data_IF_591309165599
#
_entry.id   IF_591309165599
#
_cell.length_a   1.000
_cell.length_b   1.000
_cell.length_c   1.000
_cell.angle_alpha   90.00
_cell.angle_beta   90.00
_cell.angle_gamma   90.00
#
_symmetry.space_group_name_H-M   'P 1'
#
loop_
_entity.id
_entity.type
_entity.pdbx_description
1 polymer ?
#
# COMPACT_ATOMS: atom_id res chain seq x y z
N UNK A 1 -6.31 -60.63 26.77
CA UNK A 1 -6.54 -59.18 27.23
C UNK A 1 -4.90 -57.86 26.81
N UNK A 2 -5.61 -57.65 26.13
CA UNK A 2 -5.08 -56.10 25.22
C UNK A 2 -4.27 -55.46 26.00
N UNK A 3 -3.10 -55.09 25.08
CA UNK A 3 -2.35 -53.72 25.79
C UNK A 3 -2.68 -52.43 25.69
N UNK A 4 -2.91 -51.48 27.09
CA UNK A 4 -3.13 -50.27 26.88
C UNK A 4 -2.97 -48.95 25.60
N UNK A 5 -3.81 -48.47 25.37
CA UNK A 5 -3.56 -47.12 24.51
C UNK A 5 -3.06 -46.00 25.04
N UNK A 6 -1.41 -45.77 25.11
CA UNK A 6 -0.78 -44.48 25.28
C UNK A 6 -1.46 -43.42 24.38
N UNK A 7 -2.02 -42.43 24.82
CA UNK A 7 -2.53 -41.26 24.35
C UNK A 7 -1.27 -40.01 24.00
N UNK A 8 -1.04 -40.14 22.80
CA UNK A 8 -0.22 -39.36 22.01
C UNK A 8 -0.48 -37.72 22.56
N UNK A 9 -0.34 -36.70 22.90
CA UNK A 9 -0.27 -34.80 22.63
C UNK A 9 -0.71 -34.85 21.17
N UNK A 10 -2.18 -34.27 21.10
CA UNK A 10 -2.74 -33.69 19.95
C UNK A 10 -1.78 -32.28 19.54
N UNK A 11 -1.09 -32.69 18.53
CA UNK A 11 0.11 -31.63 16.95
C UNK A 11 -0.95 -32.01 16.26
N UNK A 12 -2.33 -31.87 15.88
CA UNK A 12 -3.06 -31.61 14.74
C UNK A 12 -3.88 -30.65 14.36
N UNK A 13 -4.02 -30.02 14.09
CA UNK A 13 -5.27 -28.53 13.62
C UNK A 13 -4.43 -27.11 13.45
N UNK A 14 -3.95 -26.98 12.17
CA UNK A 14 -3.32 -25.54 11.75
C UNK A 14 -3.16 -25.38 10.13
N UNK A 15 -3.53 -26.60 9.95
CA UNK A 15 -3.10 -26.59 7.94
C UNK A 15 -4.11 -26.88 6.87
N UNK A 16 -4.99 -26.55 7.68
CA UNK A 16 -6.33 -26.74 6.32
C UNK A 16 -7.50 -25.40 6.13
N UNK A 17 -6.72 -24.50 5.54
CA UNK A 17 -7.72 -23.56 5.27
C UNK A 17 -7.13 -22.70 4.02
N UNK A 18 -6.26 -23.10 3.31
CA UNK A 18 -5.70 -22.71 1.24
C UNK A 18 -6.34 -23.44 0.31
N UNK A 19 -7.46 -24.61 0.51
CA UNK A 19 -8.31 -24.96 -0.58
C UNK A 19 -9.12 -24.26 -0.56
N UNK A 20 -9.43 -23.18 -1.22
CA UNK A 20 -9.63 -23.06 -2.82
C UNK A 20 -9.42 -21.60 -3.61
N UNK A 21 -8.82 -21.39 -4.10
CA UNK A 21 -8.07 -20.08 -4.78
C UNK A 21 -9.78 -19.42 -5.22
N UNK A 22 -10.38 -20.31 -5.62
CA UNK A 22 -11.44 -19.66 -6.41
C UNK A 22 -12.89 -19.01 -4.87
N UNK A 23 -12.50 -19.10 -4.12
CA UNK A 23 -13.18 -18.53 -3.21
C UNK A 23 -12.83 -16.99 -2.54
N UNK A 24 -12.05 -16.78 -2.81
CA UNK A 24 -11.60 -15.53 -2.01
C UNK A 24 -11.57 -14.36 -2.72
N UNK A 25 -11.84 -14.43 -4.26
CA UNK A 25 -12.05 -12.99 -5.18
C UNK A 25 -13.14 -13.37 -5.36
N UNK A 26 -13.97 -12.18 -5.98
CA UNK A 26 -15.18 -12.14 -6.12
C UNK A 26 -14.71 -11.51 -7.65
N UNK A 27 -14.20 -10.68 -8.02
CA UNK A 27 -13.64 -10.09 -9.01
C UNK A 27 -12.24 -10.42 -9.28
N UNK A 28 -11.66 -11.36 -9.87
CA UNK A 28 -10.19 -11.66 -9.97
C UNK A 28 -9.77 -11.52 -11.35
N UNK A 29 -10.53 -10.56 -12.29
CA UNK A 29 -9.52 -10.15 -13.25
C UNK A 29 -8.27 -10.89 -14.22
N UNK A 30 -8.83 -12.44 -13.86
CA UNK A 30 -7.29 -13.15 -14.27
C UNK A 30 -6.87 -13.15 -16.14
N UNK A 31 -7.52 -12.15 -16.61
CA UNK A 31 -7.38 -11.77 -18.15
C UNK A 31 -6.89 -10.71 -18.68
N UNK A 32 -6.61 -9.90 -17.20
CA UNK A 32 -6.38 -8.29 -17.55
C UNK A 32 -4.31 -8.51 -17.70
N UNK A 33 -3.55 -9.00 -16.31
CA UNK A 33 -2.09 -9.47 -16.82
C UNK A 33 -2.12 -10.57 -18.15
N UNK A 34 -3.07 -11.43 -18.75
CA UNK A 34 -3.00 -12.40 -19.52
C UNK A 34 -2.11 -12.14 -20.78
N UNK A 35 -1.50 -12.44 -21.47
CA UNK A 35 -0.28 -11.88 -22.34
C UNK A 35 0.12 -10.53 -22.43
N UNK A 36 0.97 -9.91 -21.45
CA UNK A 36 1.05 -8.36 -21.24
C UNK A 36 2.46 -8.67 -20.30
N UNK A 37 3.50 -8.27 -20.66
CA UNK A 37 4.94 -7.88 -19.71
C UNK A 37 4.47 -6.50 -19.21
N UNK A 38 4.26 -6.64 -17.70
CA UNK A 38 3.56 -5.43 -16.92
C UNK A 38 5.43 -4.93 -16.02
N UNK A 39 5.83 -3.59 -16.70
CA UNK A 39 6.99 -3.31 -15.77
C UNK A 39 6.64 -2.93 -14.66
N UNK A 40 5.53 -1.87 -14.78
CA UNK A 40 4.96 -1.69 -13.01
C UNK A 40 3.32 -1.72 -12.61
N UNK A 41 3.21 -2.87 -11.85
CA UNK A 41 1.88 -2.82 -11.27
C UNK A 41 1.74 -1.34 -10.17
N UNK A 42 0.40 -1.12 -10.22
CA UNK A 42 -0.06 -0.33 -9.07
C UNK A 42 -1.27 -0.80 -8.56
N UNK A 43 -0.74 -1.48 -7.55
CA UNK A 43 -2.05 -2.20 -6.66
C UNK A 43 -2.81 -1.08 -5.34
N UNK A 44 -4.05 -0.09 -5.63
CA UNK A 44 -3.86 1.02 -4.89
C UNK A 44 -5.44 0.39 -4.10
N UNK A 45 -4.93 0.14 -2.83
CA UNK A 45 -6.07 -0.39 -1.43
C UNK A 45 -6.87 0.91 -1.52
N UNK A 46 -8.08 0.27 -1.66
CA UNK A 46 -9.46 1.63 -1.72
C UNK A 46 -10.28 0.89 -0.83
N UNK A 47 -10.94 1.94 -0.14
CA UNK A 47 -12.63 1.50 1.06
C UNK A 47 -13.75 1.35 -0.46
N UNK A 48 -14.56 0.63 -0.43
CA UNK A 48 -15.91 0.48 -0.99
C UNK A 48 -16.59 1.74 -1.53
N UNK A 49 -17.10 2.45 -0.31
CA UNK A 49 -17.71 3.62 -0.47
C UNK A 49 -16.58 4.65 -1.52
N UNK A 50 -15.18 4.64 -1.66
CA UNK A 50 -14.50 5.60 -2.50
C UNK A 50 -14.89 5.81 -3.45
N UNK A 51 -16.14 5.31 -4.12
CA UNK A 51 -15.52 5.14 -6.06
C UNK A 51 -15.46 6.80 -6.75
N UNK A 52 -15.73 7.77 -5.52
CA UNK A 52 -15.42 9.28 -6.13
C UNK A 52 -13.66 9.34 -6.15
N UNK A 53 -13.12 8.89 -4.97
CA UNK A 53 -12.11 8.53 -5.24
C UNK A 53 -11.15 8.10 -6.33
N UNK A 54 -11.54 6.89 -6.34
CA UNK A 54 -10.76 5.57 -7.48
C UNK A 54 -10.97 6.40 -8.68
N UNK A 55 -12.40 7.18 -9.02
CA UNK A 55 -12.23 7.74 -10.17
C UNK A 55 -11.36 9.26 -10.45
N UNK A 56 -11.15 9.65 -9.52
CA UNK A 56 -10.17 10.60 -9.28
C UNK A 56 -8.58 10.58 -9.94
N UNK A 57 -8.58 9.50 -9.07
CA UNK A 57 -6.88 8.70 -9.67
C UNK A 57 -6.77 8.40 -11.09
N UNK A 58 -8.43 7.87 -11.62
CA UNK A 58 -7.89 7.27 -13.05
C UNK A 58 -8.19 8.40 -13.66
N UNK A 59 -8.29 9.45 -13.51
CA UNK A 59 -8.58 11.03 -14.10
C UNK A 59 -7.22 11.40 -13.74
N UNK A 60 -5.88 11.15 -12.84
CA UNK A 60 -4.92 11.60 -12.95
C UNK A 60 -3.70 10.35 -13.14
N UNK A 61 -3.12 10.42 -11.97
CA UNK A 61 -1.36 9.39 -11.98
C UNK A 61 -2.01 7.94 -12.60
N UNK A 62 -3.55 7.45 -12.13
CA UNK A 62 -3.78 6.45 -12.50
C UNK A 62 -3.74 6.26 -13.98
N UNK A 63 -3.99 6.85 -14.91
CA UNK A 63 -4.40 7.18 -16.13
C UNK A 63 -3.04 6.91 -16.91
N UNK A 64 -1.91 6.67 -16.08
CA UNK A 64 -0.63 6.58 -16.84
C UNK A 64 -0.66 5.05 -17.42
N UNK A 65 -0.91 4.72 -18.41
CA UNK A 65 -0.61 3.16 -18.65
C UNK A 65 0.48 3.00 -19.09
N UNK A 66 1.48 3.70 -19.87
CA UNK A 66 2.78 3.68 -20.42
C UNK A 66 4.00 4.84 -19.70
N UNK A 67 5.01 4.57 -19.63
CA UNK A 67 6.25 5.35 -18.97
C UNK A 67 7.21 4.67 -19.65
N UNK A 68 8.35 5.47 -20.42
CA UNK A 68 9.48 5.29 -21.19
C UNK A 68 9.70 4.18 -22.15
N UNK A 69 8.38 3.71 -22.77
CA UNK A 69 7.65 2.99 -23.53
C UNK A 69 7.68 1.38 -22.75
N UNK A 70 7.82 1.74 -21.49
CA UNK A 70 7.13 0.72 -20.56
C UNK A 70 5.97 0.59 -19.66
N UNK A 71 5.23 -0.45 -20.26
CA UNK A 71 3.75 -0.74 -19.48
C UNK A 71 3.82 -0.53 -18.08
N UNK A 72 2.59 0.32 -17.71
CA UNK A 72 2.37 0.25 -16.18
C UNK A 72 0.38 0.31 -16.30
N UNK A 73 0.16 -0.64 -15.18
CA UNK A 73 -0.92 -0.97 -15.05
C UNK A 73 -1.26 -0.59 -13.62
N UNK A 74 -2.69 0.12 -13.16
CA UNK A 74 -3.30 0.61 -12.22
C UNK A 74 -4.63 -0.33 -11.76
N UNK A 75 -4.36 -0.80 -10.82
CA UNK A 75 -5.49 -2.01 -9.84
C UNK A 75 -5.99 -1.89 -8.65
N UNK A 76 -7.41 -1.66 -8.44
CA UNK A 76 -8.04 -1.06 -7.19
C UNK A 76 -8.10 -2.54 -6.19
N UNK A 77 -7.77 -2.67 -5.17
CA UNK A 77 -8.06 -3.69 -4.24
C UNK A 77 -9.08 -2.94 -3.10
N UNK A 78 -10.20 -4.06 -3.02
CA UNK A 78 -11.44 -3.84 -1.94
C UNK A 78 -11.62 -5.09 -1.60
N UNK A 79 -12.57 -4.74 -0.37
CA UNK A 79 -12.98 -6.08 -0.15
C UNK A 79 -14.70 -5.94 -0.41
N UNK A 80 -15.69 -6.76 0.40
CA UNK A 80 -17.02 -6.39 0.05
C UNK A 80 -17.93 -5.00 1.05
N UNK A 81 -18.52 -4.46 0.27
CA UNK A 81 -19.04 -3.72 0.88
C UNK A 81 -20.00 -4.24 2.00
N UNK A 82 -20.57 -3.78 3.49
CA UNK A 82 -21.09 -3.91 4.03
C UNK A 82 -22.56 -3.67 3.93
N UNK A 83 -22.65 -2.57 3.22
CA UNK A 83 -24.03 -2.35 2.65
C UNK A 83 -24.56 -3.42 1.26
N UNK A 84 -25.58 -3.74 0.78
CA UNK A 84 -26.04 -4.23 -0.44
C UNK A 84 -26.11 -3.08 -1.76
N UNK A 85 -26.56 -1.62 -1.31
CA UNK A 85 -26.27 -0.41 -2.04
C UNK A 85 -24.96 -0.29 -2.39
N UNK A 86 -24.01 0.04 -2.22
CA UNK A 86 -22.62 0.02 -2.40
C UNK A 86 -22.15 -1.27 -2.75
N UNK A 87 -22.66 -2.69 -2.91
CA UNK A 87 -22.01 -3.76 -3.33
C UNK A 87 -22.32 -3.75 -4.64
N UNK A 88 -23.55 -2.92 -4.66
CA UNK A 88 -24.21 -2.93 -6.26
C UNK A 88 -23.22 -1.71 -7.02
N UNK A 89 -23.13 -0.92 -6.47
CA UNK A 89 -22.20 0.33 -7.10
C UNK A 89 -20.62 -0.16 -7.39
N UNK A 90 -20.00 -1.25 -6.44
CA UNK A 90 -18.90 -1.98 -6.72
C UNK A 90 -19.16 -2.46 -8.10
N UNK A 91 -20.03 -3.70 -7.98
CA UNK A 91 -20.60 -4.32 -9.42
C UNK A 91 -20.08 -3.75 -10.60
N UNK A 92 -21.08 -2.62 -10.81
CA UNK A 92 -21.76 -1.88 -11.55
C UNK A 92 -20.02 -0.90 -12.14
N UNK A 93 -18.80 -0.81 -10.68
CA UNK A 93 -18.10 -0.37 -11.24
C UNK A 93 -16.96 -1.12 -11.86
N UNK A 94 -16.53 -2.32 -11.63
CA UNK A 94 -16.18 -3.25 -11.91
C UNK A 94 -16.06 -3.69 -13.21
N UNK A 95 -17.67 -3.72 -13.73
CA UNK A 95 -17.78 -4.41 -15.23
C UNK A 95 -17.99 -2.84 -16.04
N UNK A 96 -18.07 -1.63 -15.20
CA UNK A 96 -17.44 -0.47 -16.38
C UNK A 96 -15.88 -0.29 -16.62
N UNK A 97 -15.33 -0.49 -15.65
CA UNK A 97 -13.88 0.26 -15.16
C UNK A 97 -12.81 -1.64 -15.80
N UNK A 98 -12.54 -2.75 -15.28
CA UNK A 98 -12.39 -3.48 -15.23
C UNK A 98 -11.29 -3.23 -14.73
N UNK A 99 -11.12 -2.75 -13.85
CA UNK A 99 -9.81 -2.68 -12.20
C UNK A 99 -10.04 -3.03 -11.45
N UNK A 100 -11.05 -3.30 -11.08
CA UNK A 100 -11.02 -3.65 -9.12
C UNK A 100 -10.97 -5.00 -8.97
N UNK A 101 -9.46 -5.34 -8.17
CA UNK A 101 -9.46 -6.76 -7.38
C UNK A 101 -10.62 -6.70 -6.03
N UNK A 102 -11.77 -7.70 -6.33
CA UNK A 102 -12.46 -7.62 -4.90
C UNK A 102 -12.46 -9.10 -4.04
N UNK A 103 -12.39 -9.24 -3.00
CA UNK A 103 -11.73 -9.97 -1.96
C UNK A 103 -13.05 -10.40 -1.42
N UNK A 104 -13.49 -11.43 -1.06
CA UNK A 104 -14.70 -11.83 -0.27
C UNK A 104 -15.10 -11.58 1.15
N UNK A 105 -14.24 -10.96 1.10
CA UNK A 105 -14.61 -10.36 2.61
C UNK A 105 -14.87 -9.24 3.11
N UNK A 106 -16.02 -8.89 4.01
CA UNK A 106 -16.71 -7.67 4.50
C UNK A 106 -15.21 -6.39 5.38
N UNK A 107 -15.03 -5.40 3.97
CA UNK A 107 -14.32 -4.09 3.97
C UNK A 107 -14.45 -3.49 5.15
N UNK A 108 -13.35 -3.73 6.13
CA UNK A 108 -13.41 -3.02 7.41
C UNK A 108 -12.04 -2.97 8.33
N UNK A 109 -11.81 -1.80 8.53
CA UNK A 109 -10.33 -1.57 9.66
C UNK A 109 -9.78 -2.68 9.93
N UNK A 110 -10.21 -3.65 10.77
CA UNK A 110 -10.06 -4.60 11.07
C UNK A 110 -9.37 -5.58 10.34
N UNK A 111 -10.03 -5.72 8.80
CA UNK A 111 -9.82 -6.52 7.52
C UNK A 111 -8.67 -5.89 6.67
N UNK A 112 -7.91 -4.90 6.80
CA UNK A 112 -6.77 -4.56 6.32
C UNK A 112 -5.63 -5.17 5.58
N UNK A 113 -5.41 -6.19 7.14
CA UNK A 113 -4.18 -6.79 6.23
C UNK A 113 -4.74 -8.02 5.71
N UNK A 114 -5.78 -8.61 6.04
CA UNK A 114 -6.27 -9.75 4.78
C UNK A 114 -6.18 -9.07 3.36
N UNK A 115 -7.04 -7.65 3.50
CA UNK A 115 -6.75 -6.90 1.87
C UNK A 115 -5.59 -7.19 1.41
N UNK A 116 -4.25 -6.53 2.10
CA UNK A 116 -3.07 -6.82 1.81
C UNK A 116 -2.62 -8.01 1.38
N UNK A 117 -2.80 -8.89 2.36
CA UNK A 117 -2.42 -10.82 1.57
C UNK A 117 -3.62 -10.43 0.37
N UNK A 118 -4.41 -10.45 0.47
CA UNK A 118 -5.36 -10.73 -0.87
C UNK A 118 -4.47 -10.23 -1.47
N UNK A 119 -3.97 -8.47 -1.92
CA UNK A 119 -3.74 -7.79 -2.96
C UNK A 119 -2.27 -8.86 -3.10
N UNK A 120 -1.08 -9.14 -2.58
CA UNK A 120 -0.17 -10.15 -2.76
C UNK A 120 -0.30 -11.23 -3.51
N UNK A 121 -1.27 -11.85 -3.34
CA UNK A 121 -1.76 -13.33 -3.31
C UNK A 121 -2.38 -13.04 -5.19
N UNK A 122 -3.32 -11.70 -5.45
CA UNK A 122 -3.79 -11.75 -6.71
C UNK A 122 -2.51 -11.60 -7.69
N UNK A 123 -1.31 -10.58 -6.93
CA UNK A 123 -0.44 -10.34 -7.86
C UNK A 123 0.66 -11.39 -8.44
N UNK A 124 0.88 -12.27 -7.30
CA UNK A 124 2.02 -13.98 -7.25
C UNK A 124 0.98 -14.49 -8.47
N UNK A 125 -0.36 -14.77 -8.06
CA UNK A 125 -1.20 -15.39 -9.46
C UNK A 125 -1.78 -15.41 -10.25
N UNK A 126 -2.34 -14.11 -10.43
CA UNK A 126 -2.85 -14.22 -11.80
C UNK A 126 -1.89 -12.87 -12.81
N UNK A 127 -1.28 -11.79 -11.85
CA UNK A 127 0.17 -11.06 -12.90
C UNK A 127 1.36 -11.52 -12.51
N UNK A 128 1.78 -12.50 -13.01
CA UNK A 128 2.91 -13.43 -12.16
C UNK A 128 4.42 -12.86 -12.83
N UNK A 129 4.20 -12.15 -14.10
CA UNK A 129 5.04 -11.44 -15.10
C UNK A 129 5.09 -9.73 -14.79
N UNK A 130 4.32 -9.31 -13.57
CA UNK A 130 4.64 -7.98 -13.51
C UNK A 130 6.04 -7.93 -13.33
N UNK A 131 6.98 -6.54 -12.95
CA UNK A 131 7.89 -6.56 -12.52
C UNK A 131 8.52 -6.35 -11.11
N UNK A 132 7.82 -4.82 -11.28
CA UNK A 132 7.33 -4.25 -10.31
C UNK A 132 6.23 -4.02 -9.68
N UNK A 133 6.05 -3.98 -8.47
CA UNK A 133 4.69 -4.03 -7.82
C UNK A 133 4.55 -2.49 -6.97
N UNK A 134 3.89 -1.83 -6.76
CA UNK A 134 4.30 -0.47 -6.24
C UNK A 134 2.63 -0.70 -5.08
N UNK A 135 2.34 -1.40 -3.91
CA UNK A 135 0.83 -0.87 -3.06
C UNK A 135 1.21 0.49 -2.53
N UNK A 136 0.35 0.90 -3.01
CA UNK A 136 -0.32 2.69 -2.15
C UNK A 136 -1.39 2.88 -1.94
N UNK A 137 -1.88 3.75 -0.48
CA UNK A 137 -3.26 3.65 -0.29
C UNK A 137 -4.41 4.93 -1.51
N UNK A 138 -5.41 5.28 -1.40
CA UNK A 138 -5.93 5.69 -2.01
C UNK A 138 -5.95 7.18 -1.85
N UNK A 139 -5.11 7.81 -0.91
CA UNK A 139 -4.97 8.98 -0.54
C UNK A 139 -3.54 9.65 -1.03
N UNK A 140 -3.04 9.09 -1.99
CA UNK A 140 -1.90 9.09 -2.14
C UNK A 140 -1.66 9.83 -3.75
N UNK A 141 -0.45 10.59 -3.96
CA UNK A 141 -0.25 11.18 -5.12
C UNK A 141 0.91 9.89 -5.33
N UNK A 142 1.27 9.79 -6.79
CA UNK A 142 2.34 8.71 -7.14
C UNK A 142 2.68 9.14 -8.42
N UNK A 143 3.71 9.98 -8.70
CA UNK A 143 4.79 10.59 -9.40
C UNK A 143 4.92 9.46 -10.40
N UNK A 144 4.12 8.65 -11.07
CA UNK A 144 4.27 7.54 -12.16
C UNK A 144 5.48 7.48 -13.18
N UNK A 145 6.06 8.65 -13.62
CA UNK A 145 7.22 9.02 -14.54
C UNK A 145 8.80 8.88 -13.99
N UNK A 146 8.47 9.69 -12.51
CA UNK A 146 9.85 9.67 -11.65
C UNK A 146 10.01 8.25 -11.03
N UNK A 147 9.35 7.45 -10.38
CA UNK A 147 9.13 6.49 -10.30
C UNK A 147 9.76 5.09 -11.28
N UNK A 148 8.95 5.18 -12.52
CA UNK A 148 9.58 4.15 -13.44
C UNK A 148 11.00 4.58 -14.12
N UNK A 149 11.57 5.81 -14.12
CA UNK A 149 12.89 6.55 -14.43
C UNK A 149 13.86 6.04 -13.22
N UNK A 150 13.24 6.14 -12.16
CA UNK A 150 14.46 5.32 -10.79
C UNK A 150 14.38 3.95 -11.22
N UNK A 151 13.19 2.86 -11.71
CA UNK A 151 13.31 1.66 -11.72
C UNK A 151 13.89 1.36 -12.60
N UNK A 152 14.37 2.06 -13.95
CA UNK A 152 14.98 1.47 -15.09
C UNK A 152 16.16 2.03 -14.88
N UNK A 153 16.95 2.48 -13.76
CA UNK A 153 18.29 2.79 -13.87
C UNK A 153 18.80 1.76 -12.32
N UNK A 154 18.02 0.88 -11.81
CA UNK A 154 18.38 0.07 -11.37
C UNK A 154 19.53 -0.84 -11.62
N UNK A 155 20.24 -0.62 -11.41
CA UNK A 155 21.19 -2.37 -11.97
C UNK A 155 20.97 -3.49 -11.38
N UNK A 156 20.37 -3.64 -9.84
CA UNK A 156 20.34 -4.78 -9.19
C UNK A 156 18.36 -4.53 -9.14
N UNK A 157 17.68 -5.74 -9.82
CA UNK A 157 16.40 -5.99 -10.51
C UNK A 157 15.66 -6.69 -9.08
N UNK A 158 16.44 -7.44 -8.77
CA UNK A 158 15.44 -8.64 -7.62
C UNK A 158 15.67 -8.26 -6.42
N UNK A 159 15.40 -8.71 -5.33
CA UNK A 159 15.13 -8.11 -3.82
C UNK A 159 14.91 -6.85 -3.65
N UNK A 160 14.23 -6.19 -4.44
CA UNK A 160 13.50 -4.81 -3.71
C UNK A 160 12.68 -4.91 -3.36
N UNK A 161 12.84 -4.19 -1.66
CA UNK A 161 11.20 -3.78 -1.04
C UNK A 161 11.99 -2.35 -0.93
N UNK A 162 11.37 -1.75 -1.66
CA UNK A 162 11.73 0.13 -0.91
C UNK A 162 10.40 0.88 -1.04
N UNK A 163 10.73 1.71 -0.31
CA UNK A 163 9.58 2.98 0.50
C UNK A 163 10.37 3.53 1.71
N UNK A 164 9.40 4.39 2.58
CA UNK A 164 9.85 4.74 3.69
C UNK A 164 9.67 3.73 4.73
N UNK A 165 10.89 3.55 5.11
CA UNK A 165 11.39 2.44 6.17
C UNK A 165 11.01 3.76 7.39
N UNK A 166 9.85 2.57 8.26
CA UNK A 166 9.87 2.58 9.68
C UNK A 166 11.09 1.81 10.36
N UNK A 167 11.12 2.69 11.36
CA UNK A 167 12.28 2.04 12.89
C UNK A 167 11.51 1.42 13.45
N UNK A 168 11.60 0.84 13.91
CA UNK A 168 11.35 0.15 15.63
C UNK A 168 9.71 0.64 15.80
N UNK A 169 8.68 0.54 14.84
CA UNK A 169 7.59 0.36 14.89
C UNK A 169 6.90 -0.20 16.13
N UNK A 170 6.24 0.20 16.99
CA UNK A 170 5.74 0.06 18.14
C UNK A 170 4.35 -1.00 18.39
N UNK A 171 4.14 -1.99 17.93
CA UNK A 171 2.90 -2.63 18.29
C UNK A 171 1.59 -2.05 18.77
N UNK A 172 0.35 -1.34 18.79
CA UNK A 172 -0.29 -0.94 19.80
C UNK A 172 -0.74 -1.73 20.87
N UNK A 173 -0.94 -1.86 21.52
CA UNK A 173 -1.69 -2.32 23.02
C UNK A 173 -3.00 -1.88 23.32
N UNK A 174 -3.18 -0.84 22.81
CA UNK A 174 -4.38 -0.37 23.61
C UNK A 174 -5.74 -1.33 22.91
N UNK A 175 -6.58 -2.19 23.39
CA UNK A 175 -7.76 -2.74 23.22
C UNK A 175 -8.84 -2.05 22.99
N UNK A 176 -8.65 -0.66 22.25
CA UNK A 176 -9.85 0.14 22.10
C UNK A 176 -9.32 0.87 20.62
N UNK A 177 -7.95 0.42 20.76
CA UNK A 177 -7.38 1.24 19.38
C UNK A 177 -7.90 0.24 18.02
N UNK A 178 -7.92 0.64 16.72
CA UNK A 178 -8.62 0.31 16.07
C UNK A 178 -7.14 -1.23 15.25
N UNK A 179 -6.05 0.00 15.90
CA UNK A 179 -4.59 -1.02 15.19
C UNK A 179 -4.23 -2.61 16.60
N UNK A 180 -5.30 -2.32 17.60
CA UNK A 180 -4.66 -3.57 18.69
C UNK A 180 -4.23 -4.28 17.76
N UNK A 181 -3.05 -4.95 19.04
CA UNK A 181 -1.98 -5.89 18.71
C UNK A 181 -2.13 -6.39 20.17
N UNK A 182 -2.43 -7.87 20.01
CA UNK A 182 -2.53 -8.82 21.33
C UNK A 182 -1.31 -9.20 21.70
N UNK A 183 -0.35 -9.10 22.68
CA UNK A 183 0.66 -9.52 23.11
C UNK A 183 0.89 -11.42 22.48
N UNK A 184 -0.01 -11.89 22.90
CA UNK A 184 -0.23 -13.04 22.67
C UNK A 184 -0.03 -13.63 20.77
N UNK A 185 -0.30 -12.60 20.49
CA UNK A 185 -0.11 -12.65 18.61
C UNK A 185 0.77 -12.36 18.10
N UNK A 186 1.14 -11.34 19.03
CA UNK A 186 2.75 -10.46 18.41
C UNK A 186 3.63 -9.94 20.24
N UNK A 187 4.46 -10.81 20.79
CA UNK A 187 4.70 -11.12 21.82
C UNK A 187 6.21 -10.27 21.40
N UNK A 188 6.59 -9.79 20.38
CA UNK A 188 8.08 -9.04 20.46
C UNK A 188 7.69 -7.91 20.80
N UNK A 189 8.32 -6.73 21.03
CA UNK A 189 8.41 -5.36 21.65
C UNK A 189 8.50 -4.55 20.71
N UNK A 190 9.45 -4.98 19.00
CA UNK A 190 8.97 -4.26 18.33
C UNK A 190 8.95 -4.81 16.65
N UNK A 191 8.04 -4.15 15.75
CA UNK A 191 8.30 -4.93 14.43
C UNK A 191 9.36 -4.56 13.89
N UNK A 192 10.23 -5.76 12.82
CA UNK A 192 11.41 -5.36 12.19
C UNK A 192 11.34 -4.02 11.31
N UNK A 193 12.39 -3.61 10.70
CA UNK A 193 12.17 -2.46 9.85
C UNK A 193 11.42 -2.64 9.08
N UNK A 194 10.24 -2.20 8.27
CA UNK A 194 9.10 -2.01 7.55
C UNK A 194 8.75 -0.48 6.97
N UNK A 195 8.61 -1.13 5.17
CA UNK A 195 8.31 -0.13 4.37
C UNK A 195 6.84 0.76 5.10
N UNK A 196 6.77 2.03 5.08
CA UNK A 196 5.51 3.16 5.23
C UNK A 196 4.03 2.36 4.65
N UNK A 197 3.16 2.32 5.28
CA UNK A 197 1.87 1.64 4.74
C UNK A 197 1.34 2.83 3.85
N UNK A 198 1.70 3.89 3.89
CA UNK A 198 1.44 4.64 2.40
C UNK A 198 1.65 4.36 1.04
N UNK A 199 2.73 3.86 0.68
CA UNK A 199 3.28 3.01 -0.55
C UNK A 199 4.72 3.09 -0.18
N UNK A 200 4.66 1.38 -1.03
CA UNK A 200 6.34 0.94 -1.03
C UNK A 200 5.88 -0.08 -1.97
N UNK A 201 7.31 -0.21 -2.54
CA UNK A 201 7.75 -1.32 -3.90
C UNK A 201 8.31 -2.51 -3.75
N UNK A 202 7.45 -3.56 -4.21
CA UNK A 202 8.46 -5.00 -4.42
C UNK A 202 8.57 -5.11 -5.92
N UNK A 203 9.74 -5.56 -6.15
CA UNK A 203 10.12 -6.78 -7.11
C UNK A 203 9.31 -8.03 -6.90
N UNK A 204 8.78 -8.40 -8.26
CA UNK A 204 7.97 -9.71 -8.09
C UNK A 204 8.45 -11.04 -7.48
N UNK A 205 9.73 -11.35 -7.46
CA UNK A 205 10.32 -11.66 -6.78
C UNK A 205 10.26 -12.25 -5.17
N UNK A 206 10.59 -10.51 -4.13
CA UNK A 206 10.26 -10.60 -3.20
C UNK A 206 8.56 -10.89 -3.35
N UNK A 207 7.38 -10.41 -3.94
CA UNK A 207 6.09 -10.58 -3.70
C UNK A 207 5.43 -11.55 -3.54
N UNK A 208 6.09 -12.84 -4.34
CA UNK A 208 6.75 -14.59 -3.85
C UNK A 208 6.92 -14.51 -3.15
N UNK A 209 7.68 -14.39 -2.15
CA UNK A 209 8.87 -14.27 -0.91
C UNK A 209 8.02 -14.02 0.61
N UNK A 210 7.28 -13.08 0.20
CA UNK A 210 6.23 -12.50 0.91
C UNK A 210 5.12 -13.23 1.01
N UNK A 211 4.25 -13.77 -0.28
CA UNK A 211 3.58 -14.66 -0.63
C UNK A 211 3.97 -15.74 0.44
N UNK A 212 4.63 -16.15 0.00
CA UNK A 212 5.07 -17.52 0.81
C UNK A 212 5.51 -17.29 2.38
N UNK A 213 5.89 -16.95 3.00
CA UNK A 213 6.16 -15.92 4.40
C UNK A 213 4.78 -16.01 5.17
N UNK A 214 3.99 -15.26 4.67
CA UNK A 214 2.54 -15.03 5.25
C UNK A 214 1.95 -15.82 5.40
N UNK A 215 1.73 -17.35 5.38
CA UNK A 215 1.40 -18.41 5.40
C UNK A 215 1.30 -18.42 7.44
N UNK A 216 2.78 -18.16 7.62
CA UNK A 216 3.24 -18.32 9.03
C UNK A 216 3.15 -17.27 9.79
N UNK A 217 2.46 -15.66 9.53
CA UNK A 217 2.78 -14.76 10.08
C UNK A 217 1.02 -14.27 10.25
N UNK A 218 0.82 -13.85 11.79
CA UNK A 218 -0.46 -13.40 12.14
C UNK A 218 -1.16 -12.68 11.31
N UNK A 219 -2.19 -11.92 10.94
CA UNK A 219 -3.20 -11.06 10.00
C UNK A 219 -3.57 -10.12 11.43
N UNK A 220 -3.30 -10.01 12.61
CA UNK A 220 -3.74 -9.28 13.71
C UNK A 220 -2.50 -8.24 14.02
N UNK A 221 -1.59 -8.24 12.92
CA UNK A 221 -0.74 -6.64 12.91
C UNK A 221 -1.12 -5.70 11.59
N UNK A 222 -0.68 -4.71 11.64
CA UNK A 222 -0.96 -3.69 10.80
C UNK A 222 -0.55 -4.28 9.28
N UNK A 223 -0.95 -3.78 8.16
CA UNK A 223 -0.86 -4.13 7.39
C UNK A 223 0.77 -3.84 6.20
N UNK A 224 0.95 -3.00 6.42
CA UNK A 224 3.10 -2.55 6.22
C UNK A 224 4.08 -3.26 7.17
N UNK A 225 3.56 -3.57 8.77
CA UNK A 225 4.33 -4.20 9.22
C UNK A 225 4.19 -5.76 8.82
N UNK A 226 2.84 -6.32 8.50
CA UNK A 226 2.81 -7.29 8.43
C UNK A 226 3.71 -8.06 7.37
N UNK A 227 3.65 -7.00 6.02
CA UNK A 227 4.78 -7.07 4.95
C UNK A 227 6.06 -7.45 5.72
N UNK A 228 6.64 -6.19 5.83
CA UNK A 228 7.96 -6.27 6.81
C UNK A 228 8.06 -7.46 7.15
N UNK A 229 7.19 -8.01 8.60
CA UNK A 229 7.38 -9.67 9.19
C UNK A 229 8.00 -10.67 8.15
N UNK A 230 7.08 -10.59 7.09
CA UNK A 230 6.93 -11.54 5.85
C UNK A 230 8.59 -11.21 5.10
N UNK A 231 9.21 -10.10 4.87
CA UNK A 231 10.07 -9.85 4.20
C UNK A 231 11.22 -10.05 5.03
N UNK A 232 11.67 -10.16 6.11
CA UNK A 232 12.38 -9.99 7.53
C UNK A 232 12.66 -11.99 7.16
N UNK A 233 11.50 -12.65 7.37
CA UNK A 233 11.45 -14.32 7.40
C UNK A 233 11.77 -14.89 6.46
N UNK A 234 12.00 -13.57 4.83
CA UNK A 234 12.28 -14.38 3.66
C UNK A 234 13.95 -13.74 3.46
N UNK A 235 14.22 -13.31 4.41
CA UNK A 235 15.92 -12.54 4.18
C UNK A 235 15.88 -11.31 3.55
N UNK A 236 14.46 -10.53 3.35
CA UNK A 236 14.88 -9.09 2.25
C UNK A 236 14.60 -8.15 3.64
N UNK A 237 15.29 -7.23 3.48
CA UNK A 237 15.35 -5.98 3.75
C UNK A 237 14.70 -4.91 3.13
N UNK A 238 14.64 -4.15 4.59
CA UNK A 238 13.75 -2.62 3.81
C UNK A 238 14.46 -1.75 3.33
N UNK A 239 14.53 -1.15 2.01
CA UNK A 239 15.45 0.04 1.16
C UNK A 239 14.80 0.99 1.84
N UNK A 240 15.54 1.90 2.83
CA UNK A 240 14.94 3.67 2.55
C UNK A 240 15.39 4.15 1.23
N UNK A 241 13.95 4.82 1.03
CA UNK A 241 14.17 6.50 0.10
C UNK A 241 13.07 7.55 0.53
N UNK A 242 14.38 8.36 0.73
CA UNK A 242 13.54 9.96 0.92
C UNK A 242 12.23 10.32 -0.22
N UNK A 243 12.05 10.12 -0.88
CA UNK A 243 11.56 10.08 -2.08
C UNK A 243 10.05 9.56 -1.91
N UNK A 244 9.52 8.25 -0.82
CA UNK A 244 8.33 8.27 -0.36
C UNK A 244 8.54 8.96 0.61
N UNK A 245 7.16 9.54 0.66
CA UNK A 245 6.61 10.84 1.98
C UNK A 245 6.88 9.78 3.27
N UNK A 246 5.89 9.06 3.14
CA UNK A 246 5.83 8.02 4.37
C UNK A 246 4.67 8.86 5.07
N UNK A 247 4.04 9.18 6.15
CA UNK A 247 3.00 10.02 6.37
C UNK A 247 2.86 11.65 5.96
N UNK A 248 3.59 11.93 5.10
CA UNK A 248 4.09 13.59 5.08
C UNK A 248 2.99 13.80 3.78
N UNK A 249 2.58 14.94 3.68
CA UNK A 249 1.82 15.77 3.23
C UNK A 249 2.94 16.38 2.55
N UNK A 250 3.04 16.45 1.68
CA UNK A 250 4.56 17.42 1.08
C UNK A 250 3.84 19.04 0.32
N UNK A 251 3.90 19.61 0.38
CA UNK A 251 3.33 20.73 -0.32
C UNK A 251 4.05 20.75 -1.80
N UNK A 252 2.49 21.31 -2.74
CA UNK A 252 3.19 21.60 -4.37
C UNK A 252 4.18 22.13 -4.64
N UNK A 253 4.66 21.54 -5.32
CA UNK A 253 6.15 22.72 -6.23
C UNK A 253 6.54 21.71 -7.20
N UNK A 254 6.32 22.25 -8.40
CA UNK A 254 6.80 21.59 -9.80
C UNK A 254 7.79 20.84 -9.38
N UNK A 255 9.41 20.87 -9.25
CA UNK A 255 9.99 20.36 -9.62
C UNK A 255 10.22 19.29 -8.75
N UNK A 256 9.46 19.31 -7.06
CA UNK A 256 9.64 18.43 -6.06
C UNK A 256 8.99 17.53 -6.24
N UNK A 257 7.43 17.76 -7.06
CA UNK A 257 6.58 16.74 -7.68
C UNK A 257 7.26 15.56 -8.78
N UNK A 258 8.26 16.28 -9.45
CA UNK A 258 8.82 16.04 -10.58
C UNK A 258 9.78 14.75 -10.02
N UNK A 259 9.97 15.05 -8.91
CA UNK A 259 11.10 14.16 -8.04
C UNK A 259 10.81 13.53 -7.05
N UNK A 260 9.81 13.49 -6.34
CA UNK A 260 9.52 12.77 -5.39
C UNK A 260 8.81 11.28 -6.43
N UNK A 261 8.09 10.29 -5.16
CA UNK A 261 7.83 9.33 -6.05
C UNK A 261 6.41 9.28 -5.55
N UNK A 262 6.18 9.54 -3.90
CA UNK A 262 4.82 9.95 -3.09
C UNK A 262 4.50 11.06 -2.44
N UNK A 263 3.62 11.76 -2.58
CA UNK A 263 3.00 12.16 -1.07
C UNK A 263 1.73 11.63 -0.80
N UNK A 264 1.74 11.85 0.85
CA UNK A 264 0.60 11.40 1.29
C UNK A 264 -0.82 12.30 1.52
N UNK A 265 -1.80 12.23 2.07
CA UNK A 265 -2.91 13.07 2.82
C UNK A 265 -3.33 13.90 1.53
N UNK A 266 -3.51 13.25 0.50
CA UNK A 266 -3.70 14.23 -0.71
C UNK A 266 -5.77 14.21 -0.99
N UNK A 267 -5.99 15.68 -0.82
CA UNK A 267 -7.27 16.21 -1.15
C UNK A 267 -7.20 15.75 -2.74
N UNK A 268 -8.60 15.48 -3.29
CA UNK A 268 -9.22 15.41 -4.25
C UNK A 268 -9.11 16.54 -5.38
N UNK A 269 -9.02 17.65 -5.09
CA UNK A 269 -8.77 18.91 -5.69
C UNK A 269 -7.35 18.95 -6.03
N UNK A 270 -6.69 18.39 -4.92
CA UNK A 270 -5.55 18.57 -4.73
C UNK A 270 -4.59 17.47 -5.71
N UNK A 271 -5.34 16.57 -5.96
CA UNK A 271 -4.34 15.50 -6.73
C UNK A 271 -4.43 15.66 -7.98
N UNK A 272 -5.72 16.41 -8.50
CA UNK A 272 -6.23 16.69 -9.83
C UNK A 272 -5.08 17.98 -9.99
N UNK A 273 -5.10 19.28 -9.36
CA UNK A 273 -3.84 20.42 -9.44
C UNK A 273 -2.79 20.07 -9.86
N UNK A 274 -2.29 19.26 -8.58
CA UNK A 274 -0.99 18.97 -8.45
C UNK A 274 -0.79 18.04 -9.65
N UNK A 275 -1.05 17.12 -10.11
CA UNK A 275 -0.75 16.18 -11.26
C UNK A 275 -0.64 16.92 -12.97
N UNK A 276 -1.87 17.65 -12.89
CA UNK A 276 -2.47 18.71 -14.25
C UNK A 276 -0.78 19.57 -14.21
N UNK A 277 -0.45 20.12 -13.41
CA UNK A 277 0.69 21.43 -13.41
C UNK A 277 1.88 20.82 -13.30
N UNK A 278 2.28 19.21 -12.99
CA UNK A 278 3.22 18.27 -13.10
C UNK A 278 3.44 17.95 -14.31
N UNK A 279 2.21 17.69 -14.83
CA UNK A 279 1.89 17.02 -16.38
C UNK A 279 2.55 17.16 -17.43
N UNK A 280 2.14 19.33 -17.54
CA UNK A 280 1.93 19.62 -18.31
C UNK A 280 2.89 20.42 -18.23
N UNK A 281 4.14 20.65 -17.18
CA UNK A 281 4.79 21.34 -16.75
C UNK A 281 5.93 21.14 -17.93
N UNK A 282 6.70 22.46 -17.78
CA UNK A 282 8.42 22.00 -18.32
C UNK A 282 9.26 21.48 -17.58
N UNK A 283 10.46 21.00 -17.85
CA UNK A 283 11.46 19.80 -17.25
C UNK A 283 11.94 20.97 -16.65
N UNK A 284 12.57 20.33 -15.64
CA UNK A 284 13.39 21.23 -14.67
C UNK A 284 14.42 21.14 -14.79
N UNK A 285 15.73 22.08 -14.71
CA UNK A 285 16.66 21.92 -14.70
C UNK A 285 17.55 21.66 -13.23
N UNK A 286 18.36 21.22 -13.20
CA UNK A 286 19.46 20.46 -12.14
C UNK A 286 19.50 21.95 -10.87
N UNK A 287 19.47 22.62 -10.85
CA UNK A 287 19.47 23.83 -10.20
C UNK A 287 17.85 24.60 -9.61
N UNK A 288 17.05 23.88 -10.43
CA UNK A 288 15.39 24.13 -9.92
C UNK A 288 15.21 22.98 -9.17
N UNK A 289 15.31 21.87 -9.42
CA UNK A 289 15.36 20.50 -8.73
C UNK A 289 15.87 20.32 -7.65
N UNK A 290 17.27 21.26 -7.14
CA UNK A 290 18.02 21.31 -6.09
C UNK A 290 17.10 22.37 -5.17
N UNK A 291 16.97 23.78 -5.62
CA UNK A 291 16.19 24.64 -5.06
C UNK A 291 14.68 24.09 -4.69
N UNK A 292 14.78 23.57 -5.27
CA UNK A 292 12.62 23.18 -5.35
C UNK A 292 12.64 21.80 -4.02
N UNK A 293 13.52 20.71 -4.18
CA UNK A 293 13.86 20.12 -2.89
C UNK A 293 14.24 20.52 -1.35
N UNK A 294 14.90 21.89 -1.27
CA UNK A 294 15.14 22.16 -0.15
C UNK A 294 14.13 22.91 0.40
N UNK A 295 13.10 23.77 -0.67
CA UNK A 295 12.07 24.52 -0.60
C UNK A 295 10.83 23.17 -0.08
N UNK A 296 10.99 22.46 -0.82
CA UNK A 296 9.61 21.44 -0.19
C UNK A 296 10.00 20.56 1.23
N UNK A 297 11.05 20.66 1.09
CA UNK A 297 11.74 19.98 2.85
C UNK A 297 11.05 21.12 3.81
N UNK A 298 11.30 22.07 3.60
CA UNK A 298 11.10 23.66 4.44
C UNK A 298 10.06 23.64 4.80
N UNK A 299 8.70 23.57 3.67
CA UNK A 299 7.62 24.04 3.82
C UNK A 299 6.98 22.75 4.43
N UNK A 300 7.33 21.63 4.21
CA UNK A 300 6.67 20.22 5.18
C UNK A 300 6.60 20.79 6.39
N UNK A 301 8.13 21.07 6.73
CA UNK A 301 8.69 20.72 8.13
C UNK A 301 7.64 22.15 8.82
N UNK A 302 7.61 23.49 8.35
CA UNK A 302 6.78 24.38 8.69
C UNK A 302 5.23 24.29 8.87
N UNK A 303 4.86 23.37 7.72
CA UNK A 303 3.33 23.20 7.58
C UNK A 303 2.98 22.26 9.02
N UNK A 304 4.09 20.98 9.22
CA UNK A 304 3.73 20.35 10.31
C UNK A 304 4.01 20.57 11.45
N UNK A 305 4.94 22.04 11.75
CA UNK A 305 4.71 22.51 12.79
C UNK A 305 3.57 23.70 13.29
N UNK A 306 3.10 24.29 12.33
CA UNK A 306 1.38 25.12 12.03
C UNK A 306 0.72 23.82 12.81
N UNK A 307 0.54 22.67 12.16
CA UNK A 307 -0.40 21.44 12.25
C UNK A 307 -0.43 21.29 14.13
N UNK A 308 0.85 21.11 14.42
CA UNK A 308 1.20 20.58 16.20
C UNK A 308 0.73 21.93 16.76
N UNK A 309 0.76 23.15 16.64
CA UNK A 309 0.26 23.69 17.30
C UNK A 309 -1.20 24.76 17.04
N UNK A 310 -1.58 24.17 15.92
CA UNK A 310 -3.18 24.34 15.98
C UNK A 310 -4.08 22.77 16.62
N UNK A 311 -3.45 22.22 16.48
CA UNK A 311 -3.87 21.36 17.53
C UNK A 311 -3.67 20.93 19.22
N UNK A 312 -2.61 21.79 19.49
CA UNK A 312 -2.04 21.98 21.00
C UNK A 312 -3.12 22.97 21.54
N UNK A 313 -3.47 23.93 20.35
CA UNK A 313 -4.51 25.00 20.19
C UNK A 313 -5.80 24.68 21.10
N UNK A 314 -6.37 23.76 19.89
CA UNK A 314 -7.71 23.14 19.64
C UNK A 314 -7.64 22.22 21.01
N UNK A 315 -6.79 21.39 21.78
CA UNK A 315 -6.70 20.76 22.78
C UNK A 315 -6.77 21.67 23.93
N UNK A 316 -6.10 22.59 23.81
CA UNK A 316 -6.38 23.92 25.37
C UNK A 316 -7.78 24.32 25.26
N UNK A 317 -8.38 25.02 24.04
CA UNK A 317 -9.98 25.21 23.95
C UNK A 317 -10.75 24.01 24.52
N UNK A 318 -10.40 22.82 24.28
CA UNK A 318 -11.66 21.89 24.86
C UNK A 318 -11.18 21.88 26.37
N UNK A 319 -9.95 21.56 27.12
CA UNK A 319 -9.59 21.49 28.20
C UNK A 319 -10.36 23.28 29.04
N UNK A 320 -10.52 23.71 28.53
CA UNK A 320 -11.60 25.06 28.76
C UNK A 320 -13.10 24.97 28.88
N UNK A 321 -13.50 24.09 28.39
CA UNK A 321 -14.83 24.12 27.76
C UNK A 321 -15.71 22.84 28.93
N UNK A 322 -14.72 22.06 29.25
CA UNK A 322 -14.79 20.87 30.54
C UNK A 322 -14.36 21.14 31.93
#
# INVERSE_FOLDING_TARGET
RAPAAGTAPSTMLRTHQWYLLEQYFLHSLAATCSNQEIFLLIVVCSSPENRTRRNVIRQTWGNVTGSRGYSVLTLFAVGKAASASTQLEINEEAQEHRDIIEGSFIDSPEMQTQKMLMSVEWTVTFCPHARYILHTAQDVFVGVPSLAGYLLSLTQREDIYLGRVVHHGVPDRDPQSPGFVPIHQYPEEFYPDFCHGSAFLMSQDVARKVYVAAREVPLAVPPAAFVGICAKRAGIAARHSSRFSGEKHISYNRCCYKFIFTSSDMREDELFKDWKETSDGEDCSLLETYYSLVSCKVLTYIDKFKQFNLDRIKNEVLHFVN
#
